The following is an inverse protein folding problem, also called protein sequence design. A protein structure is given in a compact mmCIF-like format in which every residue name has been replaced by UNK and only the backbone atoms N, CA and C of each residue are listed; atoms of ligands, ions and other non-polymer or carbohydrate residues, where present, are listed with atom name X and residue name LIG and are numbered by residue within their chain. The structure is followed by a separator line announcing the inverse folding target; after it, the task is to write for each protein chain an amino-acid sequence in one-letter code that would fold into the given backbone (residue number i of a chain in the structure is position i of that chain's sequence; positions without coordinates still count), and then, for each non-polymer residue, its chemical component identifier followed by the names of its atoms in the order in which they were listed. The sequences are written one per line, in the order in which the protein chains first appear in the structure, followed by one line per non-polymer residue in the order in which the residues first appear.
data_IF_902002741347
#
_entry.id   IF_902002741347
#
_cell.length_a   1.000
_cell.length_b   1.000
_cell.length_c   1.000
_cell.angle_alpha   90.00
_cell.angle_beta   90.00
_cell.angle_gamma   90.00
#
_symmetry.space_group_name_H-M   'P 1'
#
loop_
_entity.id
_entity.type
_entity.pdbx_description
1 polymer ?
#
# COMPACT_ATOMS: atom_id res chain seq x y z
N UNK A 1 -12.13 -2.87 -13.18
CA UNK A 1 -12.26 -3.69 -12.14
C UNK A 1 -12.56 -3.56 -10.82
N UNK A 2 -13.31 -3.78 -9.65
CA UNK A 2 -13.46 -3.29 -8.53
C UNK A 2 -12.31 -3.83 -7.54
N UNK A 3 -11.60 -3.39 -6.75
CA UNK A 3 -10.41 -4.00 -6.29
C UNK A 3 -11.10 -4.57 -5.25
N UNK A 4 -12.28 -3.86 -4.34
CA UNK A 4 -12.61 -4.22 -3.49
C UNK A 4 -13.31 -5.63 -3.19
N UNK A 5 -13.83 -6.42 -4.51
CA UNK A 5 -14.48 -7.59 -4.43
C UNK A 5 -13.30 -8.68 -3.89
N UNK A 6 -11.60 -8.57 -3.91
CA UNK A 6 -11.08 -9.55 -4.05
C UNK A 6 -11.20 -9.80 -2.30
N UNK A 7 -11.29 -8.68 -1.44
CA UNK A 7 -11.18 -9.00 0.11
C UNK A 7 -12.25 -9.71 0.28
N UNK A 8 -13.62 -10.36 -0.81
CA UNK A 8 -14.30 -11.46 -0.08
C UNK A 8 -14.55 -12.43 -0.54
N UNK A 9 -14.08 -12.20 -2.12
CA UNK A 9 -13.91 -13.93 -2.99
C UNK A 9 -13.63 -14.86 -2.27
N UNK A 10 -12.82 -14.64 -1.38
CA UNK A 10 -11.68 -15.98 -0.85
C UNK A 10 -12.31 -16.28 0.93
N UNK A 11 -13.63 -15.63 0.99
CA UNK A 11 -14.37 -16.09 2.43
C UNK A 11 -15.29 -17.12 2.38
N UNK A 12 -15.00 -18.36 2.80
CA UNK A 12 -16.25 -19.43 2.73
C UNK A 12 -17.56 -19.32 3.72
N UNK A 13 -16.84 -18.66 5.09
CA UNK A 13 -17.67 -18.87 6.29
C UNK A 13 -18.14 -17.17 6.22
N UNK A 14 -17.69 -17.27 7.58
CA UNK A 14 -18.48 -16.00 8.35
C UNK A 14 -17.27 -14.61 7.85
N UNK A 15 -17.97 -13.58 7.66
CA UNK A 15 -16.92 -12.33 7.76
C UNK A 15 -16.24 -11.91 8.91
N UNK A 16 -14.65 -11.70 8.97
CA UNK A 16 -13.76 -11.22 9.90
C UNK A 16 -14.01 -9.60 9.80
N UNK A 17 -14.18 -9.52 11.46
CA UNK A 17 -14.39 -7.87 11.62
C UNK A 17 -13.40 -7.11 10.74
N UNK A 18 -12.36 -7.03 10.44
CA UNK A 18 -12.18 -6.08 9.13
C UNK A 18 -13.16 -5.99 7.79
N UNK A 19 -13.74 -7.25 7.54
CA UNK A 19 -14.23 -7.46 6.16
C UNK A 19 -15.73 -6.32 6.28
N UNK A 20 -16.18 -7.25 7.59
CA UNK A 20 -17.30 -6.24 8.12
C UNK A 20 -16.92 -4.66 8.04
N UNK A 21 -16.36 -4.26 9.09
CA UNK A 21 -15.70 -3.03 8.46
C UNK A 21 -14.86 -1.99 7.50
N UNK A 22 -14.88 -2.90 6.51
CA UNK A 22 -14.52 -2.64 4.94
C UNK A 22 -16.15 -2.35 4.73
N UNK A 23 -17.29 -3.80 4.02
CA UNK A 23 -18.12 -3.20 3.87
C UNK A 23 -18.89 -2.11 4.39
N UNK A 24 -19.31 -1.65 5.51
CA UNK A 24 -19.40 -0.32 6.40
C UNK A 24 -18.94 1.12 5.72
N UNK A 25 -17.30 0.63 5.58
CA UNK A 25 -17.15 1.77 5.13
C UNK A 25 -17.02 2.26 3.33
N UNK A 26 -17.26 1.32 2.86
CA UNK A 26 -17.43 1.22 1.17
C UNK A 26 -19.45 1.59 0.96
N UNK A 27 -20.16 1.19 1.88
CA UNK A 27 -21.32 1.51 1.87
C UNK A 27 -21.60 3.25 2.10
N UNK A 28 -20.91 3.59 3.32
CA UNK A 28 -20.85 4.86 4.00
C UNK A 28 -20.28 6.20 2.72
N UNK A 29 -18.80 5.92 2.14
CA UNK A 29 -17.55 6.49 1.67
C UNK A 29 -17.46 6.27 -0.04
N UNK A 30 -18.02 5.01 -0.52
CA UNK A 30 -18.00 4.85 -2.03
C UNK A 30 -18.82 3.95 -1.90
N UNK A 31 -20.38 4.46 -2.22
CA UNK A 31 -21.49 3.58 -2.13
C UNK A 31 -21.53 3.25 -3.42
N UNK A 32 -21.22 4.14 -4.87
CA UNK A 32 -21.41 3.43 -5.87
C UNK A 32 -20.78 2.29 -5.99
N UNK A 33 -20.08 1.94 -5.48
CA UNK A 33 -19.66 -0.18 -5.98
C UNK A 33 -20.11 -1.02 -5.04
N UNK A 34 -20.98 -0.41 -3.50
CA UNK A 34 -21.66 -1.23 -2.62
C UNK A 34 -21.72 -2.30 -3.33
N UNK A 35 -23.07 -2.02 -4.18
CA UNK A 35 -24.19 -3.33 -4.70
C UNK A 35 -23.07 -4.73 -5.56
N UNK A 36 -22.33 -4.06 -5.98
CA UNK A 36 -21.81 -4.90 -6.73
C UNK A 36 -20.20 -5.78 -6.03
N UNK A 37 -19.68 -5.15 -4.83
CA UNK A 37 -19.00 -6.12 -4.06
C UNK A 37 -20.12 -6.62 -2.87
N UNK A 38 -21.52 -6.60 -2.07
CA UNK A 38 -22.28 -7.01 -1.82
C UNK A 38 -23.01 -8.18 -2.39
N UNK A 39 -23.04 -8.30 -3.45
CA UNK A 39 -23.52 -9.39 -4.56
C UNK A 39 -22.27 -10.29 -4.62
N UNK A 40 -21.57 -10.77 -4.54
CA UNK A 40 -20.08 -11.21 -4.23
C UNK A 40 -20.43 -11.80 -2.35
N UNK A 41 -21.01 -11.86 -1.96
CA UNK A 41 -21.42 -12.13 -0.29
C UNK A 41 -22.25 -13.36 -0.85
N UNK A 42 -21.83 -14.68 -0.28
CA UNK A 42 -23.01 -15.55 0.13
C UNK A 42 -24.26 -15.50 1.16
N UNK A 43 -25.54 -15.51 0.82
CA UNK A 43 -26.56 -14.80 1.71
C UNK A 43 -26.59 -15.09 3.31
N UNK A 44 -25.54 -15.67 3.78
CA UNK A 44 -25.20 -15.71 5.01
C UNK A 44 -24.54 -14.66 5.55
N UNK A 45 -23.45 -14.40 4.60
CA UNK A 45 -22.56 -12.98 4.73
C UNK A 45 -23.46 -11.99 4.49
N UNK A 46 -24.25 -12.18 3.63
CA UNK A 46 -24.99 -10.38 3.62
C UNK A 46 -26.13 -10.87 5.11
N UNK A 47 -26.55 -11.51 5.94
CA UNK A 47 -27.05 -11.14 6.86
C UNK A 47 -26.05 -11.06 8.00
N UNK A 48 -25.04 -11.74 8.28
CA UNK A 48 -24.14 -10.74 9.07
C UNK A 48 -24.01 -9.35 8.92
N UNK A 49 -23.40 -9.14 7.52
CA UNK A 49 -23.45 -7.73 7.60
C UNK A 49 -24.60 -7.02 7.92
N UNK A 50 -26.02 -7.31 7.68
CA UNK A 50 -27.23 -6.49 7.91
C UNK A 50 -26.94 -6.70 9.26
N UNK A 51 -27.04 -7.72 10.32
CA UNK A 51 -26.87 -7.64 11.43
C UNK A 51 -25.48 -6.77 11.84
N UNK A 52 -24.02 -6.73 11.67
CA UNK A 52 -23.66 -5.96 12.06
C UNK A 52 -23.87 -4.66 11.84
N UNK A 53 -24.58 -4.25 10.40
CA UNK A 53 -24.36 -2.77 9.67
C UNK A 53 -25.76 -1.88 11.11
N UNK A 54 -26.35 -2.96 11.67
CA UNK A 54 -27.55 -2.27 12.55
C UNK A 54 -27.32 -2.05 14.06
N UNK A 55 -26.21 -2.65 14.53
CA UNK A 55 -25.24 -3.23 15.59
C UNK A 55 -24.52 -1.61 16.29
N UNK A 56 -24.70 -1.62 17.72
CA UNK A 56 -23.89 -0.42 18.37
C UNK A 56 -22.60 -0.46 18.35
N UNK A 57 -22.07 -1.33 18.00
CA UNK A 57 -20.50 -1.81 17.83
C UNK A 57 -20.20 -0.84 15.88
N UNK A 58 -21.31 -0.90 15.00
CA UNK A 58 -21.22 -0.23 13.99
C UNK A 58 -21.59 1.15 13.83
N UNK A 59 -22.27 1.44 14.96
CA UNK A 59 -22.55 3.09 14.99
C UNK A 59 -21.65 3.45 15.68
N UNK A 60 -20.63 2.81 17.10
CA UNK A 60 -19.69 3.64 17.90
C UNK A 60 -18.36 3.41 16.64
N UNK A 61 -18.34 2.63 16.07
CA UNK A 61 -17.13 2.27 14.84
C UNK A 61 -17.22 3.89 13.93
N UNK A 62 -18.46 3.83 13.31
CA UNK A 62 -18.99 5.18 12.40
C UNK A 62 -18.60 6.57 13.03
N UNK A 63 -19.02 6.75 14.69
CA UNK A 63 -18.56 7.92 15.22
C UNK A 63 -17.37 8.01 15.72
N UNK A 64 -16.23 6.85 15.70
CA UNK A 64 -15.36 7.35 15.93
C UNK A 64 -14.41 7.80 14.89
N UNK A 65 -14.85 6.78 13.47
CA UNK A 65 -14.67 7.03 12.41
C UNK A 65 -14.63 8.45 11.87
N UNK A 66 -16.02 9.44 11.96
CA UNK A 66 -15.79 10.88 11.50
C UNK A 66 -15.74 11.44 12.38
N UNK A 67 -15.23 11.04 14.01
CA UNK A 67 -14.55 12.30 14.58
C UNK A 67 -13.04 12.39 14.42
N UNK A 68 -12.69 11.30 13.31
CA UNK A 68 -10.71 11.77 13.08
C UNK A 68 -11.13 11.87 11.67
N UNK A 69 -11.99 11.97 10.69
CA UNK A 69 -11.73 12.28 9.42
C UNK A 69 -12.49 13.06 9.30
N UNK A 70 -11.98 14.43 8.10
CA UNK A 70 -13.01 15.80 7.57
C UNK A 70 -13.72 14.37 6.33
N UNK A 71 -15.47 15.31 6.02
CA UNK A 71 -16.29 14.88 5.83
C UNK A 71 -15.54 15.14 4.30
N UNK A 72 -16.09 14.33 3.14
CA UNK A 72 -15.75 14.27 1.89
C UNK A 72 -16.53 13.10 1.23
N UNK A 73 -17.02 13.81 -0.07
CA UNK A 73 -18.16 12.83 -1.20
C UNK A 73 -16.94 12.63 -2.27
N UNK A 74 -16.62 11.20 -1.96
CA UNK A 74 -15.94 10.66 -3.17
C UNK A 74 -16.38 10.55 -4.45
N UNK A 75 -17.60 10.30 -4.39
CA UNK A 75 -18.57 10.22 -5.11
C UNK A 75 -18.25 11.43 -6.35
N UNK A 76 -18.09 12.44 -6.16
CA UNK A 76 -17.94 13.73 -6.60
C UNK A 76 -16.47 14.85 -6.54
N UNK A 77 -15.61 13.97 -6.65
CA UNK A 77 -13.94 14.73 -6.43
C UNK A 77 -13.60 15.20 -7.55
N UNK A 78 -13.43 16.14 -8.04
CA UNK A 78 -12.37 16.84 -8.97
C UNK A 78 -11.42 16.07 -9.93
N UNK A 79 -11.17 16.14 -10.48
CA UNK A 79 -10.27 15.46 -11.58
C UNK A 79 -8.81 16.27 -10.98
N UNK A 80 -8.51 17.22 -10.57
CA UNK A 80 -7.45 18.04 -10.18
C UNK A 80 -7.76 18.63 -8.68
N UNK A 81 -6.96 17.71 -7.25
CA UNK A 81 -7.28 17.69 -6.23
C UNK A 81 -6.21 19.03 -5.73
N UNK A 82 -6.63 20.53 -5.01
CA UNK A 82 -6.00 21.54 -4.65
C UNK A 82 -5.41 20.68 -3.24
N UNK A 83 -4.51 21.08 -3.08
CA UNK A 83 -3.72 20.44 -1.83
C UNK A 83 -4.26 20.63 -0.77
N UNK A 84 -5.34 21.61 -0.33
CA UNK A 84 -6.72 21.43 0.61
C UNK A 84 -7.07 20.19 0.65
N UNK A 85 -7.73 19.72 -0.35
CA UNK A 85 -8.07 18.64 -0.30
C UNK A 85 -7.43 17.42 -0.45
N UNK A 86 -6.12 17.10 -1.48
CA UNK A 86 -5.23 16.04 -1.40
C UNK A 86 -5.15 15.86 0.04
N UNK A 87 -4.69 16.78 1.01
CA UNK A 87 -3.97 16.71 2.48
C UNK A 87 -5.62 15.93 3.42
N UNK A 88 -6.36 16.20 2.42
CA UNK A 88 -8.03 15.46 3.72
C UNK A 88 -8.33 14.24 3.13
N UNK A 89 -7.98 13.66 1.80
CA UNK A 89 -7.98 12.51 0.83
C UNK A 89 -6.40 11.46 2.13
N UNK A 90 -5.64 12.18 1.70
CA UNK A 90 -4.35 11.44 2.82
C UNK A 90 -4.96 10.84 4.06
N UNK A 91 -5.53 11.50 4.83
CA UNK A 91 -5.93 11.33 6.20
C UNK A 91 -6.58 10.11 5.88
N UNK A 92 -7.54 9.70 4.96
CA UNK A 92 -7.97 8.68 4.72
C UNK A 92 -7.00 7.10 4.13
N UNK A 93 -5.85 7.47 3.83
CA UNK A 93 -5.18 6.79 3.29
C UNK A 93 -4.45 6.20 4.87
N UNK A 94 -4.06 6.44 5.48
CA UNK A 94 -3.22 5.64 6.97
C UNK A 94 -4.11 4.71 7.32
N UNK A 95 -5.69 4.24 7.37
CA UNK A 95 -6.29 3.39 8.17
C UNK A 95 -6.53 1.87 6.91
N UNK A 96 -6.51 0.95 7.42
CA UNK A 96 -6.62 -0.17 6.06
C UNK A 96 -8.07 -0.65 5.81
N UNK A 97 -9.46 -0.87 6.32
CA UNK A 97 -10.13 -0.61 6.30
C UNK A 97 -10.87 0.54 5.22
N UNK A 98 -10.63 1.66 5.41
CA UNK A 98 -10.97 2.77 5.11
C UNK A 98 -10.12 3.25 4.10
N UNK A 99 -8.72 3.20 4.26
CA UNK A 99 -7.97 3.13 2.69
C UNK A 99 -8.63 2.57 1.93
N UNK A 100 -8.73 1.01 1.86
CA UNK A 100 -9.56 -0.09 1.14
C UNK A 100 -10.67 0.69 0.48
N UNK A 101 -11.74 0.99 1.29
CA UNK A 101 -13.06 1.70 0.98
C UNK A 101 -12.87 2.58 -0.27
N UNK A 102 -12.00 3.31 -0.02
CA UNK A 102 -11.81 4.85 -0.96
C UNK A 102 -11.03 4.36 -1.97
N UNK A 103 -10.23 3.52 -2.15
CA UNK A 103 -9.22 2.97 -2.94
C UNK A 103 -9.96 2.91 -4.56
N UNK A 104 -11.25 2.33 -4.66
CA UNK A 104 -11.70 2.13 -6.03
C UNK A 104 -12.41 3.72 -6.49
N UNK A 105 -12.46 4.72 -5.77
CA UNK A 105 -13.60 5.49 -5.86
C UNK A 105 -12.32 6.74 -6.48
N UNK A 106 -10.75 6.08 -5.86
CA UNK A 106 -9.52 7.64 -6.75
C UNK A 106 -9.81 6.77 -8.21
N UNK A 107 -9.45 7.70 -9.27
CA UNK A 107 -8.99 8.25 -10.26
C UNK A 107 -7.68 8.00 -10.00
N UNK A 108 -6.82 7.13 -11.36
CA UNK A 108 -5.14 6.87 -11.64
C UNK A 108 -4.46 8.35 -11.38
N UNK A 109 -5.41 9.36 -11.26
CA UNK A 109 -4.62 10.82 -11.88
C UNK A 109 -4.84 11.28 -10.12
N UNK A 110 -5.58 11.04 -9.13
CA UNK A 110 -5.87 11.22 -7.80
C UNK A 110 -4.26 10.79 -7.10
N UNK A 111 -4.47 9.13 -7.42
CA UNK A 111 -3.49 8.32 -6.83
C UNK A 111 -2.25 9.01 -7.00
N UNK A 112 -1.57 9.35 -8.72
CA UNK A 112 -0.49 10.11 -8.82
C UNK A 112 -0.83 11.55 -8.20
N UNK A 113 -1.51 12.33 -7.71
CA UNK A 113 -1.85 13.21 -7.48
C UNK A 113 -1.24 12.91 -5.68
N UNK A 114 -1.63 12.21 -5.10
CA UNK A 114 -1.43 11.87 -3.49
C UNK A 114 -0.01 11.19 -3.52
N UNK A 115 0.78 11.00 -4.28
CA UNK A 115 1.55 9.86 -4.42
C UNK A 115 2.92 10.51 -4.28
N UNK A 116 2.63 12.03 -5.53
CA UNK A 116 3.52 13.60 -5.37
C UNK A 116 3.26 14.26 -4.35
N UNK A 117 2.57 14.15 -3.79
CA UNK A 117 2.33 14.86 -2.31
C UNK A 117 3.57 14.32 -1.56
N UNK A 118 2.84 12.68 -1.35
CA UNK A 118 3.71 12.09 -0.08
C UNK A 118 5.44 12.09 -0.24
N UNK A 119 5.75 11.97 -1.45
CA UNK A 119 7.17 12.14 -1.92
C UNK A 119 7.73 13.45 -1.55
N UNK A 120 6.95 14.62 -1.60
CA UNK A 120 7.33 16.11 -1.33
C UNK A 120 7.10 16.08 0.00
N UNK A 121 6.56 15.55 1.03
CA UNK A 121 6.48 15.63 2.33
C UNK A 121 7.75 14.66 2.86
N UNK A 122 7.61 13.43 2.45
CA UNK A 122 9.30 12.86 2.55
C UNK A 122 10.68 13.35 2.42
N UNK A 123 10.92 13.94 1.25
CA UNK A 123 12.17 14.91 1.08
C UNK A 123 12.09 15.94 2.13
N UNK A 124 11.00 16.84 2.29
CA UNK A 124 10.78 17.95 3.19
C UNK A 124 11.28 17.29 4.76
N UNK A 125 10.74 16.02 4.89
CA UNK A 125 11.23 15.55 6.23
C UNK A 125 12.67 15.16 6.52
N UNK A 126 13.33 14.67 5.08
CA UNK A 126 14.46 13.81 5.73
C UNK A 126 15.22 14.93 5.29
N UNK A 127 15.15 16.34 4.67
CA UNK A 127 16.12 17.57 4.43
C UNK A 127 15.63 17.89 6.31
N UNK A 128 14.75 18.18 7.15
CA UNK A 128 14.57 18.62 8.26
C UNK A 128 15.57 17.82 9.18
N UNK A 129 15.44 16.28 8.73
CA UNK A 129 16.07 15.35 9.34
C UNK A 129 17.43 15.65 9.46
N UNK A 130 18.22 15.67 8.02
CA UNK A 130 19.48 16.39 7.74
C UNK A 130 20.02 17.97 8.17
N UNK A 131 19.41 18.61 8.76
CA UNK A 131 19.40 19.72 9.13
C UNK A 131 19.77 19.87 10.33
N UNK A 132 18.57 18.94 11.23
CA UNK A 132 19.37 18.57 12.92
C UNK A 132 20.68 17.41 12.98
N UNK A 133 20.92 17.27 11.82
CA UNK A 133 22.09 16.31 12.28
C UNK A 133 23.73 17.22 12.43
N UNK A 134 23.97 16.80 13.05
CA UNK A 134 25.75 17.20 13.63
C UNK A 134 26.89 17.28 12.63
N UNK A 135 27.96 17.44 12.14
CA UNK A 135 28.53 17.37 10.79
C UNK A 135 29.19 15.86 11.55
N UNK A 136 29.27 15.25 12.40
CA UNK A 136 30.08 13.67 12.19
C UNK A 136 28.99 12.87 12.21
N UNK A 137 27.74 13.21 12.51
CA UNK A 137 26.52 12.37 11.61
C UNK A 137 26.44 12.19 10.29
N UNK A 138 26.47 13.34 9.52
CA UNK A 138 26.53 13.76 8.19
C UNK A 138 27.70 13.02 7.92
N UNK A 139 28.64 13.29 8.25
CA UNK A 139 30.24 12.40 8.06
C UNK A 139 30.37 10.82 8.09
N UNK A 140 29.75 10.23 9.25
CA UNK A 140 28.87 8.86 9.78
C UNK A 140 28.03 8.29 8.50
N UNK A 141 27.37 9.12 8.12
CA UNK A 141 26.12 8.90 7.55
C UNK A 141 26.56 8.40 5.97
N UNK A 142 27.29 10.02 5.05
CA UNK A 142 27.99 9.75 3.94
C UNK A 142 28.93 8.30 3.96
N UNK A 143 29.96 8.08 5.17
CA UNK A 143 30.97 6.86 5.24
C UNK A 143 30.13 5.71 4.76
N UNK A 144 28.70 5.54 5.36
CA UNK A 144 27.75 4.58 5.28
C UNK A 144 27.66 4.28 3.98
N UNK A 145 27.05 5.26 3.62
CA UNK A 145 26.55 5.06 1.87
C UNK A 145 27.66 4.92 0.98
N UNK A 146 28.88 5.41 1.06
CA UNK A 146 30.05 5.41 -0.03
C UNK A 146 30.09 4.03 0.12
N UNK A 147 30.44 3.27 1.47
CA UNK A 147 30.68 1.98 1.78
C UNK A 147 29.58 0.78 1.33
N UNK A 148 28.20 1.28 1.04
CA UNK A 148 27.07 0.84 0.50
C UNK A 148 27.50 0.21 -0.74
N UNK A 149 27.36 2.17 -1.67
CA UNK A 149 27.85 1.98 -3.14
C UNK A 149 29.12 1.43 -3.47
N UNK A 150 29.59 1.64 -2.55
CA UNK A 150 30.90 0.29 -3.54
C UNK A 150 30.99 -1.24 -2.91
N UNK A 151 29.78 -1.76 -2.32
CA UNK A 151 29.99 -2.83 -2.32
C UNK A 151 28.91 -3.10 -3.17
N UNK A 152 29.74 -4.43 -4.11
CA UNK A 152 29.68 -5.52 -5.33
C UNK A 152 28.16 -6.26 -5.11
N UNK A 153 27.71 -6.43 -3.55
CA UNK A 153 26.51 -7.25 -3.93
C UNK A 153 25.94 -6.04 -2.20
N UNK A 154 25.33 -5.29 -2.81
CA UNK A 154 25.01 -4.66 -1.12
C UNK A 154 23.94 -5.16 -0.89
N UNK A 155 23.61 -5.16 0.55
CA UNK A 155 22.58 -5.69 1.59
C UNK A 155 21.84 -4.62 2.18
N UNK A 156 20.43 -4.76 1.56
CA UNK A 156 19.59 -3.78 2.24
C UNK A 156 19.62 -3.91 3.71
N UNK A 157 20.17 -2.89 4.81
CA UNK A 157 20.54 -2.59 5.86
C UNK A 157 19.34 -1.97 6.51
N UNK A 158 18.28 -1.79 6.24
CA UNK A 158 17.42 -1.25 6.94
C UNK A 158 15.82 -1.77 6.99
N UNK A 159 15.70 -1.80 8.26
CA UNK A 159 14.01 -2.65 8.63
C UNK A 159 14.10 -4.29 8.98
N UNK A 160 13.91 -4.61 9.89
CA UNK A 160 13.33 -5.88 10.61
C UNK A 160 12.25 -6.54 9.43
N UNK A 161 12.16 -7.21 9.07
CA UNK A 161 11.22 -7.70 8.00
C UNK A 161 10.92 -7.61 6.34
N UNK A 162 11.75 -6.44 6.15
CA UNK A 162 11.75 -6.26 4.22
C UNK A 162 13.31 -7.07 3.74
N UNK A 163 13.14 -7.16 2.57
CA UNK A 163 13.95 -8.44 1.85
C UNK A 163 15.41 -7.33 2.64
N UNK A 164 16.33 -8.70 2.51
CA UNK A 164 17.42 -8.39 3.25
C UNK A 164 18.38 -7.68 1.41
N UNK A 165 17.78 -8.36 -0.01
CA UNK A 165 18.77 -8.00 -1.18
C UNK A 165 17.46 -7.68 -2.16
N UNK A 166 17.87 -7.20 -2.95
CA UNK A 166 17.24 -7.01 -4.43
C UNK A 166 16.01 -7.59 -5.08
N UNK A 167 16.58 -9.13 -4.76
CA UNK A 167 16.48 -10.07 -5.03
C UNK A 167 14.85 -10.62 -4.63
N UNK A 168 15.24 -10.53 -2.65
CA UNK A 168 14.52 -11.00 -2.32
C UNK A 168 13.39 -9.95 -2.27
N UNK A 169 14.04 -8.79 -2.65
CA UNK A 169 12.66 -7.63 -2.98
C UNK A 169 11.66 -7.89 -4.13
N UNK A 170 12.33 -8.39 -5.26
CA UNK A 170 11.88 -8.84 -6.70
C UNK A 170 10.68 -10.15 -6.14
N UNK A 171 11.37 -11.29 -5.19
CA UNK A 171 10.32 -12.37 -4.81
C UNK A 171 9.22 -11.99 -3.92
N UNK A 172 9.70 -10.64 -3.01
CA UNK A 172 8.06 -10.28 -2.30
C UNK A 172 7.33 -9.24 -3.01
N UNK A 173 7.88 -8.55 -3.70
CA UNK A 173 6.74 -7.33 -4.39
C UNK A 173 7.16 -7.31 -5.97
N UNK A 174 7.48 -8.29 -5.99
CA UNK A 174 7.32 -8.08 -7.86
C UNK A 174 7.31 -7.41 -8.90
N UNK A 175 8.69 -6.32 -8.25
CA UNK A 175 9.13 -5.11 -8.95
C UNK A 175 10.20 -4.95 -8.21
N UNK A 176 11.26 -4.30 -9.06
CA UNK A 176 12.84 -4.49 -9.49
C UNK A 176 13.06 -3.02 -8.70
N UNK A 177 13.88 -2.63 -7.48
CA UNK A 177 13.69 -1.55 -6.86
C UNK A 177 14.74 -0.59 -7.60
N UNK A 178 15.56 -1.31 -8.44
CA UNK A 178 16.83 -0.21 -9.12
C UNK A 178 16.28 0.65 -10.19
N UNK A 179 15.39 0.02 -10.75
CA UNK A 179 14.38 0.73 -12.16
C UNK A 179 12.91 0.71 -11.83
N UNK A 180 12.10 0.41 -11.14
CA UNK A 180 11.09 0.03 -10.78
C UNK A 180 10.18 -0.51 -11.41
N UNK A 181 10.53 -1.11 -12.45
CA UNK A 181 9.59 -2.08 -13.44
C UNK A 181 9.16 -3.57 -13.07
N UNK A 182 8.55 -4.19 -12.64
CA UNK A 182 7.35 -5.29 -12.53
C UNK A 182 8.24 -6.70 -12.78
N UNK A 183 8.52 -7.31 -12.34
CA UNK A 183 9.46 -8.84 -12.76
C UNK A 183 8.32 -9.82 -12.39
N UNK A 184 8.27 -10.23 -13.58
CA UNK A 184 7.10 -11.30 -13.63
C UNK A 184 8.47 -13.02 -13.63
N UNK A 185 7.16 -13.82 -12.68
CA UNK A 185 8.21 -14.63 -12.80
C UNK A 185 8.68 -15.82 -13.90
N UNK A 186 8.10 -15.53 -15.04
CA UNK A 186 8.69 -15.77 -16.60
C UNK A 186 10.32 -14.74 -16.52
N UNK A 187 10.31 -13.23 -16.58
CA UNK A 187 11.12 -12.73 -16.48
C UNK A 187 11.84 -12.92 -14.99
N UNK A 188 11.80 -13.40 -14.44
CA UNK A 188 12.96 -14.10 -13.25
C UNK A 188 13.54 -15.52 -13.27
N UNK A 189 12.76 -15.87 -13.46
CA UNK A 189 13.29 -17.06 -14.63
C UNK A 189 14.53 -17.26 -15.87
N UNK A 190 14.33 -15.67 -16.49
CA UNK A 190 14.95 -15.75 -17.61
C UNK A 190 16.44 -15.27 -17.07
N UNK A 191 16.28 -14.08 -16.03
CA UNK A 191 17.45 -13.41 -15.53
C UNK A 191 18.43 -14.43 -14.39
N UNK A 192 17.46 -15.42 -14.14
CA UNK A 192 18.30 -15.84 -12.44
C UNK A 192 18.40 -17.15 -12.71
N UNK A 193 18.72 -17.88 -11.57
CA UNK A 193 18.89 -19.35 -11.63
C UNK A 193 19.32 -19.49 -9.91
N UNK A 194 18.78 -20.65 -9.14
CA UNK A 194 19.28 -21.02 -8.22
C UNK A 194 20.73 -21.91 -8.09
N UNK A 195 21.69 -21.52 -7.04
CA UNK A 195 22.53 -22.11 -7.03
C UNK A 195 22.39 -23.76 -5.87
N UNK A 196 23.49 -24.72 -5.63
CA UNK A 196 23.47 -25.51 -4.77
C UNK A 196 23.20 -24.94 -3.21
N UNK A 197 23.35 -24.19 -3.24
CA UNK A 197 23.12 -23.72 -1.59
C UNK A 197 22.29 -22.82 -1.56
N UNK A 198 21.06 -22.83 -2.68
CA UNK A 198 19.40 -22.20 -2.43
C UNK A 198 19.27 -20.94 -2.89
N UNK A 199 21.10 -20.36 -3.28
CA UNK A 199 21.20 -18.49 -3.46
C UNK A 199 20.68 -18.41 -4.95
N UNK A 200 20.19 -17.09 -5.12
CA UNK A 200 19.56 -16.63 -6.62
C UNK A 200 20.85 -16.13 -7.17
N UNK A 201 21.38 -16.32 -8.37
CA UNK A 201 22.44 -15.90 -9.18
C UNK A 201 22.49 -15.04 -10.75
N UNK A 202 22.69 -14.55 -11.25
CA UNK A 202 21.78 -14.00 -12.41
C UNK A 202 22.56 -15.02 -13.58
N UNK A 203 21.48 -15.38 -14.20
CA UNK A 203 22.50 -16.17 -15.63
C UNK A 203 23.35 -15.68 -16.11
N UNK A 204 23.24 -14.60 -16.66
CA UNK A 204 24.57 -14.40 -17.24
C UNK A 204 26.31 -14.20 -16.87
N UNK A 205 26.29 -15.40 -17.24
CA UNK A 205 27.52 -15.72 -17.40
C UNK A 205 28.09 -17.06 -18.08
N UNK A 206 27.39 -17.50 -18.89
CA UNK A 206 27.60 -18.60 -19.75
C UNK A 206 27.37 -18.05 -21.32
N UNK A 207 28.84 -17.44 -21.98
CA UNK A 207 28.84 -17.66 -23.11
C UNK A 207 29.81 -16.55 -23.31
N UNK A 208 30.79 -17.05 -23.58
CA UNK A 208 32.05 -16.94 -24.07
C UNK A 208 33.18 -17.29 -23.25
#
# INVERSE_FOLDING_TARGET
MIFATDYFNHIEDQLPDFNLKLLLNIDDLNNDIFDEVFDVLNPAQQEQYKLFKGSEEAKKYRQERNMKLPYIDFNKLPEKLDNALLQKVMLYQKDGEIRRAIFDALSEDHKTQISQLENKIYEEEKEKKRDLMTEDEKRKEKEWWDKYDADPTPRFMGNLLEPATVYEYILKYGIDPRNGNPETGESFQKKYKYNANGEIIPREKEDN
#
